data_IF_587976525259
#
_entry.id   IF_587976525259
#
_cell.length_a   1.000
_cell.length_b   1.000
_cell.length_c   1.000
_cell.angle_alpha   90.00
_cell.angle_beta   90.00
_cell.angle_gamma   90.00
#
_symmetry.space_group_name_H-M   'P 1'
#
loop_
_entity.id
_entity.type
_entity.pdbx_description
1 polymer ?
#
# COMPACT_ATOMS: atom_id res chain seq x y z
N UNK A 1 1.14 33.20 -0.26
CA UNK A 1 1.94 31.51 -1.31
C UNK A 1 1.87 31.06 0.49
N UNK A 2 0.95 29.67 0.07
CA UNK A 2 0.45 28.26 0.88
C UNK A 2 2.03 27.83 1.13
N UNK A 3 2.15 27.88 2.62
CA UNK A 3 3.33 26.51 2.86
C UNK A 3 2.85 25.66 3.31
N UNK A 4 3.50 24.47 2.89
CA UNK A 4 3.10 23.25 3.37
C UNK A 4 3.82 22.61 4.51
N UNK A 5 4.09 21.77 5.89
CA UNK A 5 5.07 21.09 6.71
C UNK A 5 5.54 20.17 5.71
N UNK A 6 6.70 19.85 5.57
CA UNK A 6 6.89 18.73 4.96
C UNK A 6 6.84 17.62 6.13
N UNK A 7 6.52 16.16 5.72
CA UNK A 7 5.98 15.07 6.37
C UNK A 7 7.08 14.37 6.95
N UNK A 8 8.75 14.86 6.79
CA UNK A 8 9.45 14.15 7.10
C UNK A 8 10.26 14.96 8.58
N UNK A 9 10.06 16.47 8.06
CA UNK A 9 10.81 17.09 9.29
C UNK A 9 10.56 18.23 10.06
N UNK A 10 9.25 18.29 9.15
CA UNK A 10 8.69 19.16 9.93
C UNK A 10 8.72 20.60 9.28
N UNK A 11 9.45 20.80 8.62
CA UNK A 11 10.08 22.22 8.37
C UNK A 11 8.65 22.55 7.24
N UNK A 12 8.50 24.22 6.85
CA UNK A 12 7.28 24.86 6.43
C UNK A 12 8.34 24.80 5.10
N UNK A 13 7.62 24.52 4.04
CA UNK A 13 7.97 24.29 2.56
C UNK A 13 7.24 25.06 1.78
N UNK A 14 7.24 25.62 0.55
CA UNK A 14 6.86 25.80 -0.68
C UNK A 14 5.87 24.80 -1.44
N UNK A 15 4.60 24.66 -1.20
CA UNK A 15 3.89 23.48 -2.15
C UNK A 15 4.19 23.47 -3.72
N UNK A 16 4.96 24.36 -4.14
CA UNK A 16 5.90 24.48 -5.33
C UNK A 16 7.15 24.02 -5.59
N UNK A 17 7.54 23.56 -4.62
CA UNK A 17 9.41 22.89 -4.19
C UNK A 17 9.11 21.92 -4.48
N UNK A 18 10.31 21.50 -5.38
CA UNK A 18 10.35 20.34 -6.26
C UNK A 18 10.98 19.23 -5.19
N UNK A 19 11.66 19.77 -3.91
CA UNK A 19 12.13 18.89 -3.10
C UNK A 19 12.59 20.25 -1.68
N UNK A 20 12.08 19.30 -0.62
CA UNK A 20 12.60 20.17 0.68
C UNK A 20 14.15 20.48 1.08
N UNK A 21 13.96 22.13 0.67
CA UNK A 21 15.27 22.39 1.30
C UNK A 21 15.94 22.11 2.93
N UNK A 22 15.43 21.59 3.22
CA UNK A 22 16.15 20.91 4.42
C UNK A 22 16.14 19.28 4.48
N UNK A 23 15.68 18.66 4.37
CA UNK A 23 16.07 17.26 4.62
C UNK A 23 16.37 16.43 2.90
N UNK A 24 16.15 17.03 1.80
CA UNK A 24 16.43 17.01 0.11
C UNK A 24 15.48 15.80 -0.36
N UNK A 25 14.37 15.49 0.65
CA UNK A 25 13.48 14.80 0.05
C UNK A 25 12.46 14.82 -1.20
N UNK A 26 12.47 14.06 -2.11
CA UNK A 26 11.78 14.61 -3.66
C UNK A 26 10.02 14.92 -3.24
N UNK A 27 9.60 15.85 -3.83
CA UNK A 27 8.08 15.88 -3.77
C UNK A 27 7.40 15.02 -2.68
N UNK A 28 7.38 16.49 -1.42
CA UNK A 28 5.81 16.05 -0.52
C UNK A 28 4.65 15.57 -1.14
N UNK A 29 4.34 16.10 -2.29
CA UNK A 29 3.12 15.53 -2.39
C UNK A 29 2.76 14.51 -3.26
N UNK A 30 3.92 14.17 -3.59
CA UNK A 30 4.21 12.48 -4.13
C UNK A 30 4.29 11.19 -3.34
N UNK A 31 4.96 11.53 -1.85
CA UNK A 31 4.82 10.96 -1.36
C UNK A 31 3.75 10.15 -0.63
N UNK A 32 2.42 10.95 -0.22
CA UNK A 32 1.25 9.98 0.19
C UNK A 32 0.82 9.17 -1.01
N UNK A 33 0.98 9.07 -2.17
CA UNK A 33 0.51 8.40 -3.21
C UNK A 33 1.03 7.02 -3.18
N UNK A 34 2.76 6.96 -2.83
CA UNK A 34 3.15 5.63 -2.64
C UNK A 34 2.90 4.83 -1.76
N UNK A 35 2.60 4.87 -0.61
CA UNK A 35 2.37 4.16 0.66
C UNK A 35 0.63 3.92 0.44
N UNK A 36 0.17 4.24 -0.34
CA UNK A 36 -1.59 3.64 0.07
C UNK A 36 -1.16 2.41 -1.19
N UNK A 37 -0.37 2.55 -1.95
CA UNK A 37 -0.51 1.60 -3.15
C UNK A 37 0.26 0.22 -2.37
N UNK A 38 1.27 0.16 -1.64
CA UNK A 38 1.88 -0.94 -1.05
C UNK A 38 1.29 -1.59 -0.14
N UNK A 39 0.41 -0.45 0.64
CA UNK A 39 -0.49 -1.39 1.80
C UNK A 39 -1.40 -2.45 1.23
N UNK A 40 -2.09 -2.12 -0.31
CA UNK A 40 -3.18 -2.81 -0.65
C UNK A 40 -2.81 -4.14 -1.65
N UNK A 41 -1.23 -3.70 -1.98
CA UNK A 41 -0.84 -5.04 -2.31
C UNK A 41 -0.22 -5.94 -1.66
N UNK A 42 -0.73 -5.67 0.10
CA UNK A 42 0.11 -6.72 0.87
C UNK A 42 -1.35 -7.46 1.61
N UNK A 43 -2.88 -6.77 1.47
CA UNK A 43 -4.10 -7.11 1.32
C UNK A 43 -4.41 -7.78 0.31
N UNK A 44 -3.97 -7.84 -0.60
CA UNK A 44 -4.33 -8.58 -2.05
C UNK A 44 -3.57 -10.15 -1.74
N UNK A 45 -2.55 -9.88 -1.11
CA UNK A 45 -1.65 -10.87 -1.35
C UNK A 45 -1.99 -12.25 0.18
N UNK A 46 -2.87 -11.62 1.24
CA UNK A 46 -3.08 -12.12 2.23
C UNK A 46 -4.29 -12.85 2.04
N UNK A 47 -4.92 -12.21 1.49
CA UNK A 47 -6.43 -12.70 0.94
C UNK A 47 -6.49 -13.60 -0.34
N UNK A 48 -5.63 -13.82 -0.77
CA UNK A 48 -5.33 -14.54 -2.21
C UNK A 48 -4.72 -15.95 -1.76
N UNK A 49 -3.55 -15.78 -0.69
CA UNK A 49 -3.40 -16.96 0.04
C UNK A 49 -4.41 -17.57 1.21
N UNK A 50 -4.68 -16.70 1.62
CA UNK A 50 -6.13 -17.39 2.42
C UNK A 50 -7.26 -18.43 1.51
N UNK A 51 -7.60 -17.27 0.36
CA UNK A 51 -8.65 -17.99 -0.65
C UNK A 51 -8.03 -19.58 -1.28
N UNK A 52 -6.60 -19.21 -1.73
CA UNK A 52 -5.50 -20.52 -2.42
C UNK A 52 -5.77 -21.83 -0.63
N UNK A 53 -5.68 -21.15 -0.07
CA UNK A 53 -5.96 -22.24 0.96
C UNK A 53 -6.94 -22.80 1.42
N UNK A 54 -7.94 -22.49 1.21
CA UNK A 54 -9.39 -22.77 1.37
C UNK A 54 -9.60 -23.44 -0.08
N UNK A 55 -9.26 -22.98 -1.02
CA UNK A 55 -9.72 -24.02 -1.97
C UNK A 55 -8.82 -25.54 -1.84
N UNK A 56 -7.77 -25.22 -1.51
CA UNK A 56 -7.03 -26.51 -1.55
C UNK A 56 -7.43 -27.41 -0.83
N UNK A 57 -8.36 -27.25 0.64
CA UNK A 57 -8.63 -27.53 1.39
C UNK A 57 -9.83 -28.40 1.38
N UNK A 58 -10.88 -27.17 0.75
CA UNK A 58 -12.44 -27.63 0.32
C UNK A 58 -12.63 -28.15 -0.82
N UNK A 59 -11.79 -28.43 -2.03
CA UNK A 59 -11.99 -28.86 -2.92
C UNK A 59 -11.91 -30.52 -3.11
N UNK A 60 -10.58 -30.95 -2.53
CA UNK A 60 -11.01 -32.73 -2.16
C UNK A 60 -12.18 -32.84 -1.29
N UNK A 61 -12.75 -32.21 -0.31
CA UNK A 61 -13.56 -32.97 0.34
C UNK A 61 -15.44 -32.35 -0.96
N UNK A 62 -15.37 -31.36 -1.36
CA UNK A 62 -16.24 -31.70 -2.55
C UNK A 62 -16.32 -33.01 -3.72
N UNK A 63 -14.90 -32.68 -4.21
CA UNK A 63 -14.79 -34.42 -4.80
C UNK A 63 -14.80 -35.29 -4.07
N UNK A 64 -14.76 -35.39 -2.86
CA UNK A 64 -15.32 -36.86 -2.18
C UNK A 64 -16.88 -37.18 -2.56
N UNK A 65 -17.39 -35.77 -1.93
CA UNK A 65 -19.14 -36.17 -1.61
C UNK A 65 -19.72 -36.04 -3.04
N UNK A 66 -19.16 -35.78 -4.09
CA UNK A 66 -19.54 -35.82 -5.60
C UNK A 66 -19.56 -37.01 -6.56
N UNK A 67 -18.57 -37.76 -6.18
CA UNK A 67 -18.05 -39.16 -6.65
C UNK A 67 -18.40 -40.26 -5.91
N UNK A 68 -20.03 -39.91 -4.93
CA UNK A 68 -20.05 -40.99 -4.13
C UNK A 68 -21.74 -41.14 -4.82
#
# INVERSE_FOLDING_TARGET
MPLVSCPVCEASVSKKAHACPKCGEPDPVSYHARNRWLGNIFWLLVIAGIGYFAWVALWPMLVDTFNR
#
